data_IF_259455066331
#
_entry.id   IF_259455066331
#
_cell.length_a   1.000
_cell.length_b   1.000
_cell.length_c   1.000
_cell.angle_alpha   90.00
_cell.angle_beta   90.00
_cell.angle_gamma   90.00
#
_symmetry.space_group_name_H-M   'P 1'
#
loop_
_entity.id
_entity.type
_entity.pdbx_description
1 polymer ?
#
# COMPACT_ATOMS: atom_id res chain seq x y z
N UNK A 1 23.88 -13.53 -19.97
CA UNK A 1 22.70 -13.01 -19.97
C UNK A 1 22.05 -13.25 -18.68
N UNK A 2 21.92 -11.75 -17.99
CA UNK A 2 21.40 -11.59 -16.80
C UNK A 2 19.76 -11.49 -16.95
N UNK A 3 18.52 -11.77 -16.26
CA UNK A 3 17.32 -11.89 -15.68
C UNK A 3 17.08 -11.25 -15.06
N UNK A 4 16.11 -10.43 -14.70
CA UNK A 4 15.42 -9.61 -14.05
C UNK A 4 13.85 -9.68 -13.51
N UNK A 5 13.52 -9.82 -12.65
CA UNK A 5 12.38 -10.22 -12.26
C UNK A 5 11.88 -9.01 -12.10
N UNK A 6 10.85 -8.06 -12.69
CA UNK A 6 10.01 -7.12 -12.82
C UNK A 6 8.37 -7.40 -12.96
N UNK A 7 7.93 -6.62 -12.28
CA UNK A 7 6.11 -6.51 -12.09
C UNK A 7 5.95 -4.88 -12.80
N UNK A 8 5.11 -5.33 -13.90
CA UNK A 8 4.50 -4.10 -14.34
C UNK A 8 2.78 -3.11 -13.31
N UNK A 9 3.01 -2.07 -12.82
CA UNK A 9 1.76 -1.91 -12.08
C UNK A 9 1.78 -0.13 -11.82
N UNK A 10 1.06 0.31 -10.72
CA UNK A 10 0.71 1.49 -11.03
C UNK A 10 1.51 1.79 -9.59
N UNK A 11 2.18 2.33 -9.66
CA UNK A 11 2.96 3.53 -8.53
C UNK A 11 1.81 4.03 -7.96
N UNK A 12 1.66 3.67 -6.30
CA UNK A 12 0.41 4.44 -5.33
C UNK A 12 1.53 4.06 -3.62
N UNK A 13 1.11 5.51 -3.46
CA UNK A 13 1.32 5.97 -2.17
C UNK A 13 0.00 5.50 -1.21
N UNK A 14 0.22 4.82 -0.71
CA UNK A 14 -1.05 5.23 0.34
C UNK A 14 -0.76 5.67 1.42
N UNK A 15 -1.62 6.74 1.69
CA UNK A 15 -1.57 6.88 3.36
C UNK A 15 -2.78 5.58 4.30
N UNK A 16 -2.06 5.04 5.24
CA UNK A 16 -2.83 4.35 6.15
C UNK A 16 -2.96 5.16 7.38
N UNK A 17 -4.55 4.86 7.31
CA UNK A 17 -4.82 5.61 9.05
C UNK A 17 -5.94 4.82 9.33
N UNK A 18 -5.74 4.51 10.52
CA UNK A 18 -6.01 3.06 11.34
C UNK A 18 -7.97 3.36 11.85
N UNK A 19 -9.00 2.80 12.01
CA UNK A 19 -10.58 3.24 11.95
C UNK A 19 -10.48 4.10 13.60
N UNK A 20 -9.78 4.48 14.05
CA UNK A 20 -9.80 5.71 15.32
C UNK A 20 -9.34 6.80 14.80
N UNK A 21 -8.87 7.02 13.69
CA UNK A 21 -8.28 8.23 13.00
C UNK A 21 -6.39 8.09 13.45
N UNK A 22 -5.78 7.35 13.87
CA UNK A 22 -4.44 7.16 14.78
C UNK A 22 -3.54 6.65 13.15
N UNK A 23 -2.28 7.13 13.36
CA UNK A 23 -1.34 6.21 11.96
C UNK A 23 -0.95 4.98 12.67
N UNK A 24 -1.02 4.35 11.57
CA UNK A 24 -0.34 3.19 11.00
C UNK A 24 1.39 3.25 11.73
N UNK A 25 1.76 2.82 12.47
CA UNK A 25 3.29 2.92 13.28
C UNK A 25 4.07 2.39 11.43
N UNK A 26 5.62 2.90 11.87
CA UNK A 26 6.88 2.90 10.90
C UNK A 26 6.84 1.31 11.18
N UNK A 27 7.08 0.82 10.26
CA UNK A 27 7.79 -0.61 10.00
C UNK A 27 6.84 -1.39 9.85
N UNK A 28 5.93 -1.29 10.10
CA UNK A 28 4.30 -2.03 9.83
C UNK A 28 4.65 -3.20 8.33
N UNK A 29 4.35 -3.89 8.03
CA UNK A 29 4.14 -4.81 6.54
C UNK A 29 3.00 -4.55 5.72
N UNK A 30 3.19 -4.30 4.58
CA UNK A 30 2.07 -3.60 3.87
C UNK A 30 2.02 -5.23 2.91
N UNK A 31 1.14 -5.93 2.95
CA UNK A 31 0.77 -7.28 1.91
C UNK A 31 0.06 -7.45 0.94
N UNK A 32 -0.05 -7.97 -0.03
CA UNK A 32 -1.14 -8.26 -0.37
C UNK A 32 -2.17 -9.28 0.11
N UNK A 33 -3.39 -9.93 -0.55
CA UNK A 33 -3.78 -10.90 0.00
C UNK A 33 -3.45 -12.15 0.21
N UNK A 34 -2.55 -12.98 -0.80
CA UNK A 34 -1.71 -13.62 -0.50
C UNK A 34 -0.74 -13.71 0.41
N UNK A 35 -0.62 -12.88 1.20
CA UNK A 35 0.37 -12.64 2.40
C UNK A 35 1.70 -12.07 1.85
N UNK A 36 2.04 -11.85 0.02
CA UNK A 36 3.33 -11.36 -0.27
C UNK A 36 3.43 -9.48 0.52
N UNK A 37 4.93 -9.54 0.92
CA UNK A 37 5.17 -8.06 1.36
C UNK A 37 5.20 -6.97 0.26
N UNK A 38 4.75 -5.77 -0.01
CA UNK A 38 4.58 -4.97 -1.26
C UNK A 38 5.53 -3.68 -0.73
N UNK A 39 5.19 -3.38 0.41
CA UNK A 39 6.06 -2.08 1.16
C UNK A 39 6.19 -2.37 2.62
N UNK A 40 6.72 -1.42 3.29
CA UNK A 40 7.15 -0.90 4.69
C UNK A 40 6.41 0.40 4.87
N UNK A 41 5.46 0.65 5.62
CA UNK A 41 5.18 2.17 6.00
C UNK A 41 6.25 2.79 6.83
N UNK A 42 6.28 4.13 6.18
CA UNK A 42 6.92 5.23 6.85
C UNK A 42 6.75 5.57 7.77
N UNK A 43 8.00 6.90 8.36
CA UNK A 43 7.41 7.91 9.22
C UNK A 43 6.00 8.81 9.19
N UNK A 44 5.68 8.66 7.99
CA UNK A 44 4.09 9.70 7.59
C UNK A 44 3.36 8.99 7.66
N UNK A 45 3.39 7.31 7.83
CA UNK A 45 2.57 6.51 7.57
C UNK A 45 1.97 6.17 6.18
N UNK A 46 2.78 6.49 5.58
CA UNK A 46 2.47 6.21 3.96
C UNK A 46 3.16 4.78 3.67
N UNK A 47 2.91 4.44 2.60
CA UNK A 47 3.37 3.10 2.02
C UNK A 47 3.51 3.33 0.51
N UNK A 48 4.72 2.80 -0.38
CA UNK A 48 4.54 3.52 -2.01
C UNK A 48 4.74 2.27 -2.32
N UNK A 49 3.00 1.36 -2.73
CA UNK A 49 3.10 0.31 -3.53
C UNK A 49 3.50 0.25 -4.52
N UNK A 50 3.43 -1.05 -5.48
CA UNK A 50 3.44 -0.65 -6.99
C UNK A 50 2.20 -2.26 -7.20
N UNK A 51 1.35 -1.49 -7.46
CA UNK A 51 -0.51 -2.00 -7.42
C UNK A 51 -0.38 -2.99 -8.87
N UNK A 52 -0.45 -3.83 -8.86
CA UNK A 52 -1.02 -4.88 -9.93
C UNK A 52 -2.53 -4.66 -10.46
N UNK A 53 -3.73 -4.22 -9.45
CA UNK A 53 -4.73 -3.98 -8.91
C UNK A 53 -5.50 -2.60 -9.31
N UNK A 54 -6.50 -2.24 -10.10
CA UNK A 54 -7.16 -0.61 -9.62
C UNK A 54 -7.74 -1.10 -8.47
N UNK A 55 -8.51 -1.74 -8.01
CA UNK A 55 -9.33 -2.54 -6.81
C UNK A 55 -9.05 -3.51 -5.92
N UNK A 56 -8.87 -3.66 -4.66
CA UNK A 56 -8.26 -4.48 -4.10
C UNK A 56 -8.23 -4.22 -2.63
N UNK A 57 -7.72 -5.33 -1.98
CA UNK A 57 -7.29 -5.13 -0.41
C UNK A 57 -5.57 -4.85 0.33
N UNK A 58 -5.59 -3.94 0.97
CA UNK A 58 -4.05 -4.24 1.38
C UNK A 58 -3.91 -5.13 2.95
N UNK A 59 -3.42 -5.76 3.36
CA UNK A 59 -3.12 -6.61 4.76
C UNK A 59 -2.66 -5.82 5.35
N UNK A 60 -2.26 -4.85 6.46
CA UNK A 60 -1.19 -4.48 6.73
C UNK A 60 -0.71 -5.26 8.74
N UNK A 61 0.24 -5.14 8.72
CA UNK A 61 1.13 -5.83 9.96
C UNK A 61 1.43 -5.11 10.91
N UNK A 62 1.55 -5.18 12.09
CA UNK A 62 3.17 -4.71 13.33
C UNK A 62 2.74 -5.24 14.29
N UNK A 63 3.52 -5.80 14.99
CA UNK A 63 4.13 -6.55 15.93
C UNK A 63 3.05 -7.82 16.05
N UNK A 64 1.75 -7.89 16.90
CA UNK A 64 0.76 -8.63 17.19
C UNK A 64 -0.69 -8.59 16.37
N UNK A 65 -0.12 -7.02 15.75
CA UNK A 65 -1.94 -6.67 15.65
C UNK A 65 -1.93 -6.29 13.91
N UNK A 66 -2.97 -6.67 13.34
CA UNK A 66 -2.85 -6.59 11.46
C UNK A 66 -4.01 -5.38 11.47
N UNK A 67 -4.71 -5.04 10.53
CA UNK A 67 -6.00 -4.41 9.85
C UNK A 67 -6.08 -4.62 8.43
N UNK A 68 -7.15 -4.45 7.40
CA UNK A 68 -7.65 -4.59 6.54
C UNK A 68 -7.68 -3.12 5.62
N UNK A 69 -7.36 -2.86 4.68
CA UNK A 69 -7.45 -1.67 4.08
C UNK A 69 -7.95 -1.50 2.12
N UNK A 70 -8.96 -1.76 2.41
CA UNK A 70 -9.74 -1.62 0.75
C UNK A 70 -9.32 -0.51 0.02
N UNK A 71 -9.08 -0.87 -1.12
CA UNK A 71 -8.75 0.15 -2.26
C UNK A 71 -9.77 0.69 -3.26
N UNK A 72 -9.64 1.94 -3.68
CA UNK A 72 -10.24 2.05 -5.24
C UNK A 72 -9.58 3.20 -5.60
N UNK A 73 -8.60 3.08 -7.10
CA UNK A 73 -7.57 3.80 -7.14
C UNK A 73 -8.16 4.77 -8.68
N UNK A 74 -8.28 6.20 -8.35
CA UNK A 74 -8.74 6.90 -9.17
C UNK A 74 -8.23 6.51 -11.00
N UNK A 75 -8.65 7.03 -11.85
CA UNK A 75 -8.39 7.04 -12.98
C UNK A 75 -6.87 7.71 -13.29
N UNK A 76 -5.88 6.84 -14.53
CA UNK A 76 -4.14 7.23 -14.15
C UNK A 76 -4.26 9.15 -14.62
N UNK A 77 -3.52 9.66 -13.90
CA UNK A 77 -3.19 10.45 -14.20
C UNK A 77 -1.36 10.63 -15.15
N UNK A 78 -1.34 11.10 -15.95
CA UNK A 78 -0.20 10.88 -16.81
C UNK A 78 1.09 11.78 -16.61
N UNK A 79 0.53 12.94 -15.82
CA UNK A 79 1.16 14.23 -15.12
C UNK A 79 1.84 13.44 -13.66
N UNK A 80 1.75 12.96 -13.01
CA UNK A 80 1.35 12.03 -11.76
C UNK A 80 3.14 10.69 -12.22
N UNK A 81 4.38 10.83 -11.16
CA UNK A 81 5.11 9.81 -10.81
C UNK A 81 4.59 8.56 -9.77
N UNK A 82 3.84 9.18 -9.19
CA UNK A 82 3.41 7.81 -8.44
C UNK A 82 1.41 8.94 -8.12
N UNK A 83 0.41 7.51 -7.87
CA UNK A 83 -0.69 8.18 -7.66
C UNK A 83 -0.54 8.07 -5.53
N UNK A 84 -1.32 9.52 -4.89
CA UNK A 84 -1.94 9.37 -3.71
C UNK A 84 -2.64 9.30 -3.59
N UNK A 85 -2.79 8.06 -2.85
CA UNK A 85 -4.43 7.87 -1.75
C UNK A 85 -4.51 7.95 -0.37
N UNK A 86 -5.99 8.06 -0.02
CA UNK A 86 -5.50 7.97 1.77
C UNK A 86 -7.01 6.71 1.87
N UNK A 87 -6.76 5.67 3.16
CA UNK A 87 -7.76 4.62 2.80
C UNK A 87 -7.41 4.66 5.04
N UNK A 88 -8.47 3.78 4.75
CA UNK A 88 -8.84 3.40 6.21
C UNK A 88 -8.70 1.98 6.23
N UNK A 89 -7.39 2.20 7.16
CA UNK A 89 -7.27 0.56 8.11
C UNK A 89 -8.12 -0.23 9.04
N UNK A 90 -8.88 -1.10 9.22
CA UNK A 90 -9.97 -1.55 9.84
C UNK A 90 -9.55 -3.24 10.39
#
# INVERSE_FOLDING_TARGET
>A
MVRFKAIVGRRVQFELVRADGSKVPLGASVEDEQGRALAVVDPGSQALVLSEQDVGSLRVRWSDQSCQAAFSLPPRDPARAYERIRVTCQ
#
